data_IF_755086627317
#
_entry.id   IF_755086627317
#
_cell.length_a   1.000
_cell.length_b   1.000
_cell.length_c   1.000
_cell.angle_alpha   90.00
_cell.angle_beta   90.00
_cell.angle_gamma   90.00
#
_symmetry.space_group_name_H-M   'P 1'
#
loop_
_entity.id
_entity.type
_entity.pdbx_description
1 polymer ?
#
# COMPACT_ATOMS: atom_id res chain seq x y z
N UNK A 1 -15.61 10.51 5.98
CA UNK A 1 -14.95 11.99 5.09
C UNK A 1 -13.53 10.83 4.65
N UNK A 2 -13.01 10.30 3.57
CA UNK A 2 -11.85 9.53 3.41
C UNK A 2 -11.15 11.17 3.12
N UNK A 3 -9.60 11.10 3.68
CA UNK A 3 -8.63 12.74 2.98
C UNK A 3 -7.65 11.78 1.95
N UNK A 4 -8.05 11.68 0.70
CA UNK A 4 -7.28 11.97 -0.27
C UNK A 4 -6.37 12.64 -0.17
N UNK A 5 -5.19 11.41 -0.71
CA UNK A 5 -3.94 11.28 -0.38
C UNK A 5 -2.57 10.97 -1.79
N UNK A 6 -2.27 12.24 -2.21
CA UNK A 6 -1.34 12.12 -3.52
C UNK A 6 -0.36 10.60 -3.58
N UNK A 7 -0.50 10.27 -4.70
CA UNK A 7 0.53 9.06 -4.73
C UNK A 7 1.98 9.01 -4.07
N UNK A 8 2.55 10.50 -4.20
CA UNK A 8 3.83 10.92 -3.92
C UNK A 8 3.51 10.97 -2.56
N UNK A 9 2.48 10.99 -1.81
CA UNK A 9 2.50 11.43 -0.57
C UNK A 9 1.85 9.93 0.53
N UNK A 10 1.38 8.53 0.32
CA UNK A 10 0.47 7.71 0.18
C UNK A 10 1.66 7.22 1.07
N UNK A 11 1.61 6.01 2.51
CA UNK A 11 2.37 5.93 3.22
C UNK A 11 1.70 4.41 3.60
N UNK A 12 2.97 3.55 3.86
CA UNK A 12 2.14 2.28 4.17
C UNK A 12 1.09 2.37 5.53
N UNK A 13 -0.18 1.76 5.66
CA UNK A 13 -1.23 1.92 6.63
C UNK A 13 -0.46 1.39 7.47
N UNK A 14 0.05 0.19 8.09
CA UNK A 14 0.66 -0.60 8.79
C UNK A 14 1.90 0.18 9.69
N UNK A 15 2.80 0.73 8.31
CA UNK A 15 3.84 1.05 9.43
C UNK A 15 4.35 2.66 9.72
N UNK A 16 3.27 3.39 8.67
CA UNK A 16 3.12 4.59 8.48
C UNK A 16 4.67 5.43 7.34
N UNK A 17 5.29 4.57 7.12
CA UNK A 17 6.51 4.79 6.31
C UNK A 17 6.33 4.62 4.85
N UNK A 18 6.81 5.79 3.88
CA UNK A 18 6.81 6.15 2.75
C UNK A 18 7.61 4.50 2.16
N UNK A 19 9.07 4.92 2.59
CA UNK A 19 9.61 4.30 2.06
C UNK A 19 9.91 3.01 1.69
N UNK A 20 10.84 2.42 0.53
CA UNK A 20 10.66 0.86 -0.48
C UNK A 20 9.23 1.14 -1.09
N UNK A 21 8.77 2.55 -1.67
CA UNK A 21 7.68 3.01 -2.43
C UNK A 21 7.61 1.77 -3.56
N UNK A 22 8.33 1.29 -3.93
CA UNK A 22 8.16 0.33 -4.71
C UNK A 22 7.20 -1.22 -4.65
N UNK A 23 7.15 -1.07 -3.41
CA UNK A 23 6.79 -2.68 -2.85
C UNK A 23 5.43 -2.01 -1.91
N UNK A 24 5.33 -1.07 -2.14
CA UNK A 24 3.57 -0.08 -1.47
C UNK A 24 2.64 -1.22 -2.55
N UNK A 25 1.75 -1.72 -2.13
CA UNK A 25 0.74 -1.84 -2.78
C UNK A 25 -0.89 -1.06 -2.84
N UNK A 26 -1.37 -0.47 -3.95
CA UNK A 26 -2.61 0.67 -3.68
C UNK A 26 -3.56 -0.36 -3.70
N UNK A 27 -4.78 -0.11 -2.74
CA UNK A 27 -5.98 -1.09 -2.59
C UNK A 27 -6.88 -0.19 -3.84
N UNK A 28 -7.62 -0.91 -4.79
CA UNK A 28 -8.36 -0.38 -5.62
C UNK A 28 -9.60 -0.31 -5.15
N UNK A 29 -10.05 -0.35 -4.06
CA UNK A 29 -10.90 -0.06 -3.20
C UNK A 29 -11.21 1.31 -2.51
N UNK A 30 -9.86 1.70 -1.92
CA UNK A 30 -9.95 2.72 -1.11
C UNK A 30 -8.50 3.47 -1.43
N UNK A 31 -7.87 3.30 -1.82
CA UNK A 31 -6.85 4.33 -2.51
C UNK A 31 -5.57 4.12 -1.38
N UNK A 32 -5.76 2.97 -0.17
CA UNK A 32 -4.62 3.20 0.93
C UNK A 32 -3.37 2.40 -0.05
N UNK A 33 -2.35 2.64 0.26
CA UNK A 33 -0.93 2.48 0.63
C UNK A 33 -0.84 0.69 1.44
N UNK A 34 -0.41 -0.16 1.09
CA UNK A 34 0.40 -0.67 2.11
C UNK A 34 1.76 -1.72 1.59
N UNK A 35 3.04 -1.83 2.56
CA UNK A 35 4.03 -2.50 1.87
C UNK A 35 3.51 -4.04 1.59
N UNK A 36 3.94 -4.71 0.92
CA UNK A 36 3.75 -5.74 0.63
C UNK A 36 4.47 -7.26 1.71
N UNK A 37 5.46 -6.40 2.29
CA UNK A 37 6.12 -7.17 3.28
C UNK A 37 5.39 -6.64 4.96
N UNK A 38 4.66 -5.75 4.88
CA UNK A 38 4.49 -5.53 6.48
C UNK A 38 2.66 -6.15 6.59
N UNK A 39 2.28 -7.24 5.34
CA UNK A 39 1.35 -7.91 5.81
C UNK A 39 1.69 -9.09 6.64
N UNK A 40 0.43 -10.11 7.15
CA UNK A 40 0.83 -11.08 8.03
C UNK A 40 0.30 -12.45 7.60
N UNK A 41 0.30 -13.11 6.62
CA UNK A 41 1.95 -13.27 5.96
C UNK A 41 2.08 -12.26 5.17
N UNK A 42 3.45 -12.21 4.74
CA UNK A 42 3.86 -11.24 3.68
C UNK A 42 3.27 -11.39 2.56
N UNK A 43 3.08 -10.72 1.97
CA UNK A 43 2.51 -11.32 0.33
C UNK A 43 4.35 -11.12 -0.83
N UNK A 44 4.05 -12.36 -1.00
CA UNK A 44 5.51 -12.60 -1.73
C UNK A 44 5.54 -12.24 -3.40
N UNK A 45 4.49 -12.15 -3.90
CA UNK A 45 4.68 -11.28 -5.22
C UNK A 45 2.96 -10.34 -5.35
N UNK A 46 3.67 -9.65 -6.66
CA UNK A 46 2.65 -8.72 -6.97
C UNK A 46 1.34 -9.33 -7.35
N UNK A 47 0.57 -8.92 -7.11
CA UNK A 47 -0.57 -9.67 -7.28
C UNK A 47 -1.10 -9.30 -8.50
N UNK A 48 -1.76 -10.62 -9.49
CA UNK A 48 -2.02 -10.51 -10.68
C UNK A 48 -3.99 -9.73 -10.98
N UNK A 49 -3.92 -8.57 -11.01
CA UNK A 49 -5.48 -7.89 -11.39
C UNK A 49 -5.97 -7.11 -10.04
N UNK A 50 -7.00 -6.96 -9.51
CA UNK A 50 -7.24 -6.71 -8.70
C UNK A 50 -6.68 -6.71 -7.41
N UNK A 51 -6.76 -5.22 -6.41
CA UNK A 51 -6.21 -5.77 -5.14
C UNK A 51 -6.57 -4.55 -4.16
#
# INVERSE_FOLDING_TARGET
SYAWTCIECKKCEFCHEKGDDEKILFCDRCDRGYHTYCFDPPIADMPTGKW
#
